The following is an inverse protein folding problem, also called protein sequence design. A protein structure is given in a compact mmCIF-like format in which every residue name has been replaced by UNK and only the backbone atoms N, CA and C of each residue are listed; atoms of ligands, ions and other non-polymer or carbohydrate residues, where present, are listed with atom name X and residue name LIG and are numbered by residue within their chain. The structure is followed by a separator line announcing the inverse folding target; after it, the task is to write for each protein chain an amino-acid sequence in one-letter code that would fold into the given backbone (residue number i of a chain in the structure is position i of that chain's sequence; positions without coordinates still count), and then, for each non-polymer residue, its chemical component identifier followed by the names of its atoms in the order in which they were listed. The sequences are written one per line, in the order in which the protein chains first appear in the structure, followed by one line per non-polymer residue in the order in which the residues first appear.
data_IF_246880748627
#
_entry.id   IF_246880748627
#
_cell.length_a   1.000
_cell.length_b   1.000
_cell.length_c   1.000
_cell.angle_alpha   90.00
_cell.angle_beta   90.00
_cell.angle_gamma   90.00
#
_symmetry.space_group_name_H-M   'P 1'
#
loop_
_entity.id
_entity.type
_entity.pdbx_description
1 polymer ?
#
# COMPACT_ATOMS: atom_id res chain seq x y z
N UNK A 1 20.89 -0.67 -2.86
CA UNK A 1 19.58 -0.19 -3.39
C UNK A 1 19.43 -0.25 -4.62
N UNK A 2 17.92 -1.35 -4.83
CA UNK A 2 17.45 -2.15 -5.91
C UNK A 2 17.04 -1.15 -6.76
N UNK A 3 17.33 -1.65 -7.94
CA UNK A 3 16.72 -0.96 -9.08
C UNK A 3 15.46 -1.35 -9.46
N UNK A 4 14.49 -0.55 -10.07
CA UNK A 4 13.11 -1.18 -10.33
C UNK A 4 13.08 -1.92 -11.52
N UNK A 5 14.28 -1.89 -11.97
CA UNK A 5 13.86 -2.21 -13.49
C UNK A 5 12.51 -2.03 -14.35
N UNK A 6 11.90 -2.99 -14.86
CA UNK A 6 10.88 -2.79 -15.52
C UNK A 6 9.32 -2.47 -14.77
N UNK A 7 9.64 -2.25 -13.52
CA UNK A 7 8.65 -2.08 -13.08
C UNK A 7 8.02 -0.27 -13.22
N UNK A 8 6.53 -0.46 -12.91
CA UNK A 8 6.52 1.29 -13.08
C UNK A 8 6.00 2.05 -11.28
N UNK A 9 5.65 2.71 -11.36
CA UNK A 9 5.20 3.45 -9.90
C UNK A 9 3.84 3.33 -9.50
N UNK A 10 3.60 2.33 -8.79
CA UNK A 10 1.97 2.44 -8.20
C UNK A 10 1.94 3.26 -7.03
N UNK A 11 0.65 3.96 -6.85
CA UNK A 11 0.64 4.76 -5.84
C UNK A 11 -1.00 3.96 -5.40
N UNK A 12 -1.34 3.95 -4.16
CA UNK A 12 -2.45 3.38 -3.50
C UNK A 12 -2.52 4.28 -2.20
N UNK A 13 -3.69 4.63 -1.45
CA UNK A 13 -4.14 5.32 -0.77
C UNK A 13 -4.64 4.54 0.39
N UNK A 14 -4.50 4.52 1.58
CA UNK A 14 -4.68 3.54 2.56
C UNK A 14 -5.51 5.05 3.69
N UNK A 15 -6.76 4.40 4.18
CA UNK A 15 -7.90 5.45 4.25
C UNK A 15 -7.86 4.72 6.16
N UNK A 16 -7.45 4.87 7.06
CA UNK A 16 -7.24 4.68 8.37
C UNK A 16 -9.02 4.84 8.97
N UNK A 17 -9.87 4.06 9.52
CA UNK A 17 -10.91 4.06 10.09
C UNK A 17 -10.61 3.89 11.64
N UNK A 18 -11.15 5.17 12.27
CA UNK A 18 -11.19 5.26 13.60
C UNK A 18 -12.58 5.43 14.47
N UNK A 19 -12.44 4.99 15.64
CA UNK A 19 -13.95 4.97 16.08
C UNK A 19 -13.99 6.31 17.16
N UNK A 20 -14.60 6.90 16.81
CA UNK A 20 -14.75 8.29 17.33
C UNK A 20 -15.07 8.81 19.51
N UNK A 21 -13.90 9.64 19.25
CA UNK A 21 -13.78 9.66 20.76
C UNK A 21 -12.87 8.44 21.75
N UNK A 22 -11.40 8.53 21.41
CA UNK A 22 -10.53 8.27 22.49
C UNK A 22 -9.80 9.31 22.94
N UNK A 23 -9.09 10.10 23.95
CA UNK A 23 -8.68 10.65 24.67
C UNK A 23 -7.84 9.14 25.04
N UNK A 24 -6.37 9.21 24.85
CA UNK A 24 -5.63 8.20 25.42
C UNK A 24 -5.81 8.17 26.78
N UNK A 25 -5.78 7.26 27.63
CA UNK A 25 -6.06 7.27 29.46
C UNK A 25 -4.99 8.30 29.75
N UNK A 26 -4.13 8.91 29.46
CA UNK A 26 -2.78 9.84 29.60
C UNK A 26 -3.04 10.86 29.43
N UNK A 27 -4.23 11.39 28.94
CA UNK A 27 -5.35 12.85 28.74
C UNK A 27 -4.66 13.26 27.26
N UNK A 28 -3.27 12.63 26.52
CA UNK A 28 -3.53 12.80 25.28
C UNK A 28 -3.99 12.74 23.99
N UNK A 29 -4.30 13.57 23.11
CA UNK A 29 -4.71 12.96 21.82
C UNK A 29 -4.50 11.63 21.48
N UNK A 30 -4.84 10.84 21.28
CA UNK A 30 -4.80 9.12 20.34
C UNK A 30 -4.26 9.69 18.90
N UNK A 31 -2.78 8.80 18.81
CA UNK A 31 -2.48 8.93 17.20
C UNK A 31 -3.08 8.70 16.46
N UNK A 32 -3.41 9.68 15.47
CA UNK A 32 -4.24 9.48 14.16
C UNK A 32 -3.63 8.33 13.56
N UNK A 33 -4.82 7.55 12.55
CA UNK A 33 -4.04 6.12 12.24
C UNK A 33 -3.29 6.62 10.72
N UNK A 34 -2.93 8.09 10.28
CA UNK A 34 -2.19 8.23 9.17
C UNK A 34 -0.67 8.07 10.24
N UNK A 35 -0.35 8.66 11.42
CA UNK A 35 0.54 8.90 12.21
C UNK A 35 0.92 7.83 12.62
N UNK A 36 0.13 6.48 12.95
CA UNK A 36 0.39 5.08 13.33
C UNK A 36 1.13 4.08 11.87
N UNK A 37 0.24 4.68 10.62
CA UNK A 37 1.06 3.89 9.70
C UNK A 37 2.19 4.37 8.94
N UNK A 38 2.35 5.63 8.99
CA UNK A 38 3.73 6.47 8.91
C UNK A 38 4.84 5.94 10.02
N UNK A 39 4.64 5.79 11.25
CA UNK A 39 5.33 5.38 12.02
C UNK A 39 5.80 4.14 11.71
N UNK A 40 5.01 3.21 11.41
CA UNK A 40 5.36 1.39 10.67
C UNK A 40 5.71 1.82 9.36
N UNK A 41 5.79 2.57 8.62
CA UNK A 41 6.65 2.30 7.17
C UNK A 41 8.02 2.06 6.98
N UNK A 42 8.74 2.39 8.45
CA UNK A 42 9.93 2.01 8.25
C UNK A 42 10.52 0.52 8.13
N UNK A 43 9.51 -0.05 8.61
CA UNK A 43 9.72 -1.99 9.03
C UNK A 43 9.50 -2.32 7.19
N UNK A 44 8.56 -1.47 6.71
CA UNK A 44 7.72 -1.92 4.97
C UNK A 44 8.83 -1.69 4.59
N UNK A 45 9.61 -0.69 4.68
CA UNK A 45 10.55 -0.07 3.81
C UNK A 45 11.80 -0.61 3.83
N UNK A 46 12.02 -1.66 4.87
CA UNK A 46 13.34 -1.93 5.08
C UNK A 46 13.34 -3.72 4.39
N UNK A 47 12.32 -4.40 3.61
CA UNK A 47 11.76 -5.44 3.01
C UNK A 47 12.35 -5.39 1.40
N UNK A 48 13.37 -5.72 1.39
CA UNK A 48 14.04 -5.91 -0.28
C UNK A 48 14.25 -7.73 -0.42
N UNK A 49 13.40 -8.12 -1.34
CA UNK A 49 13.66 -9.48 -2.16
C UNK A 49 13.54 -9.12 -3.57
N UNK A 50 13.74 -10.02 -4.25
CA UNK A 50 14.04 -10.11 -5.73
C UNK A 50 12.49 -10.23 -6.32
N UNK A 51 11.86 -11.55 -5.38
CA UNK A 51 10.43 -11.38 -5.71
C UNK A 51 9.18 -11.18 -4.96
N UNK A 52 9.79 -9.47 -4.32
CA UNK A 52 8.59 -9.11 -3.54
C UNK A 52 8.37 -7.51 -4.12
N UNK A 53 7.35 -6.77 -3.96
CA UNK A 53 7.60 -5.75 -4.86
C UNK A 53 8.29 -4.54 -3.45
N UNK A 54 8.60 -3.73 -4.13
CA UNK A 54 9.87 -2.93 -3.02
C UNK A 54 8.39 -1.67 -2.83
N UNK A 55 8.31 -0.78 -1.87
CA UNK A 55 8.02 -0.17 -1.05
C UNK A 55 8.77 1.24 -1.10
N UNK A 56 8.82 2.45 -2.13
CA UNK A 56 9.19 3.55 -2.32
C UNK A 56 9.48 4.17 -1.37
N UNK A 57 7.98 5.20 -1.04
CA UNK A 57 8.09 6.39 0.10
C UNK A 57 6.09 5.59 0.68
N UNK A 58 5.66 6.62 2.06
CA UNK A 58 4.66 6.66 2.34
C UNK A 58 4.54 8.30 2.49
N UNK A 59 3.35 9.31 2.00
CA UNK A 59 2.83 10.19 2.28
C UNK A 59 1.99 11.12 3.02
N UNK A 60 1.93 11.27 3.97
CA UNK A 60 0.49 11.55 4.99
C UNK A 60 -0.15 12.51 3.62
N UNK A 61 -1.43 12.16 3.94
CA UNK A 61 -2.28 13.07 3.34
C UNK A 61 -2.47 14.43 3.61
N UNK A 62 -2.79 15.58 2.92
CA UNK A 62 -3.42 16.88 3.35
C UNK A 62 -4.76 17.33 3.51
N UNK A 63 -5.27 16.15 2.48
CA UNK A 63 -6.74 16.60 2.41
C UNK A 63 -7.73 16.01 3.55
N UNK A 64 -7.01 14.63 3.02
CA UNK A 64 -8.24 13.35 3.92
C UNK A 64 -6.93 13.01 4.91
N UNK A 65 -8.30 13.27 6.43
CA UNK A 65 -7.91 12.69 7.64
C UNK A 65 -7.34 11.43 7.29
N UNK A 66 -6.92 10.91 8.66
CA UNK A 66 -5.92 9.52 8.56
C UNK A 66 -6.16 8.56 7.29
N UNK A 67 -5.43 9.78 6.25
CA UNK A 67 -4.95 8.91 4.85
C UNK A 67 -3.35 8.81 4.90
N UNK A 68 -2.87 7.77 3.99
CA UNK A 68 -1.49 8.00 3.24
C UNK A 68 -1.16 7.22 1.89
N UNK A 69 -0.95 8.01 1.06
CA UNK A 69 -0.83 7.82 0.12
C UNK A 69 1.02 6.81 0.44
N UNK A 70 0.73 5.29 -0.01
CA UNK A 70 1.59 4.43 -0.60
C UNK A 70 2.64 4.55 -2.09
N UNK A 71 3.78 4.69 -2.38
CA UNK A 71 4.66 4.57 -3.29
C UNK A 71 5.12 3.57 -3.39
N UNK A 72 4.99 2.49 -4.52
CA UNK A 72 5.70 1.38 -4.32
C UNK A 72 6.07 0.89 -5.60
N UNK A 73 6.89 -0.49 -5.95
CA UNK A 73 7.00 -0.93 -7.34
C UNK A 73 5.54 -1.41 -7.99
N UNK A 74 5.22 -1.44 -8.92
CA UNK A 74 4.00 -1.97 -9.49
C UNK A 74 4.44 -2.55 -11.14
N UNK A 75 3.68 -3.43 -11.08
CA UNK A 75 3.34 -4.71 -12.35
C UNK A 75 2.04 -4.45 -12.95
N UNK A 76 1.83 -3.89 -14.32
CA UNK A 76 0.67 -4.13 -14.56
C UNK A 76 -0.46 -4.96 -14.63
N UNK A 77 0.05 -6.22 -14.70
CA UNK A 77 -0.43 -7.72 -14.80
C UNK A 77 -0.23 -8.20 -13.68
N UNK A 78 -1.06 -8.64 -12.42
CA UNK A 78 -1.29 -9.52 -11.29
C UNK A 78 -1.37 -10.87 -11.53
N UNK A 79 -1.32 -11.69 -10.86
CA UNK A 79 -1.51 -13.73 -11.19
C UNK A 79 -3.12 -13.28 -11.27
N UNK A 80 -4.12 -12.76 -10.83
CA UNK A 80 -5.55 -12.85 -10.98
C UNK A 80 -5.51 -12.23 -12.55
N UNK A 81 -5.15 -11.18 -12.68
CA UNK A 81 -5.19 -10.81 -14.46
C UNK A 81 -4.69 -12.34 -15.40
N UNK A 82 -3.65 -12.70 -15.03
CA UNK A 82 -3.66 -14.19 -16.03
C UNK A 82 -4.38 -15.25 -15.58
N UNK A 83 -5.13 -15.00 -14.78
CA UNK A 83 -5.95 -16.39 -14.32
C UNK A 83 -6.94 -16.20 -15.18
N UNK A 84 -7.63 -14.55 -15.17
CA UNK A 84 -8.76 -14.05 -15.56
C UNK A 84 -8.70 -14.51 -17.36
N UNK A 85 -7.51 -14.38 -17.90
CA UNK A 85 -7.44 -14.00 -19.55
C UNK A 85 -7.62 -15.60 -19.88
N UNK A 86 -6.15 -16.69 -18.86
CA UNK A 86 -6.55 -18.21 -19.06
C UNK A 86 -7.76 -18.67 -19.29
N UNK A 87 -9.10 -18.57 -18.41
CA UNK A 87 -9.99 -18.94 -18.37
C UNK A 87 -10.85 -18.60 -19.50
N UNK A 88 -10.62 -17.32 -20.28
CA UNK A 88 -11.57 -17.36 -21.21
C UNK A 88 -10.73 -17.51 -22.53
N UNK A 89 -9.54 -17.84 -22.93
CA UNK A 89 -9.29 -18.87 -23.70
C UNK A 89 -9.63 -20.28 -24.02
N UNK A 90 -10.11 -20.79 -22.32
CA UNK A 90 -10.21 -21.84 -22.72
C UNK A 90 -12.24 -21.95 -22.93
N UNK A 91 -12.64 -20.83 -22.87
CA UNK A 91 -14.39 -21.00 -22.79
C UNK A 91 -14.45 -20.34 -24.34
N UNK A 92 -13.64 -20.01 -24.94
CA UNK A 92 -13.12 -19.22 -26.83
C UNK A 92 -13.15 -20.42 -27.69
N UNK A 93 -12.69 -21.26 -26.93
CA UNK A 93 -12.05 -22.42 -27.77
C UNK A 93 -13.39 -23.75 -27.69
N UNK A 94 -13.90 -23.72 -27.62
CA UNK A 94 -15.47 -24.69 -26.90
C UNK A 94 -16.48 -23.79 -27.88
#
# INVERSE_FOLDING_TARGET
MRTLGLAEFGAVTLIGRESACRTAASGLPVTSAATRMLGRFSKLASLDHPNLCKYVEMIRSTTLKNAVYVISEHYSRSIADELKQHRRWVISSQ
#
